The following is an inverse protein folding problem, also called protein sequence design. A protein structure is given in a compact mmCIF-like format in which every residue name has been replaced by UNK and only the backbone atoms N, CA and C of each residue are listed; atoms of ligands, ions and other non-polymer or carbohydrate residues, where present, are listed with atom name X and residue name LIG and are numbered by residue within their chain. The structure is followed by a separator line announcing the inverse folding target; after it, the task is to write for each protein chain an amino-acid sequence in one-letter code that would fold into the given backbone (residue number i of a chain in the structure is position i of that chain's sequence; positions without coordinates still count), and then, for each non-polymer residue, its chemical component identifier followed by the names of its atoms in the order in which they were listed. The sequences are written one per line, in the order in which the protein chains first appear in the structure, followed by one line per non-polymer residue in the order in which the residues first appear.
data_IF_253480188354
#
_entry.id   IF_253480188354
#
_cell.length_a   1.000
_cell.length_b   1.000
_cell.length_c   1.000
_cell.angle_alpha   90.00
_cell.angle_beta   90.00
_cell.angle_gamma   90.00
#
_symmetry.space_group_name_H-M   'P 1'
#
loop_
_entity.id
_entity.type
_entity.pdbx_description
1 polymer ?
#
# COMPACT_ATOMS: atom_id res chain seq x y z
N UNK A 1 1.88 -10.66 14.69
CA UNK A 1 1.81 -9.56 13.69
C UNK A 1 0.43 -10.09 12.88
N UNK A 2 -0.59 -9.76 12.58
CA UNK A 2 -1.82 -10.21 11.82
C UNK A 2 -1.29 -10.45 10.07
N UNK A 3 -0.29 -9.78 9.79
CA UNK A 3 0.25 -9.45 8.71
C UNK A 3 1.28 -10.88 8.17
N UNK A 4 2.25 -11.26 9.05
CA UNK A 4 3.59 -11.77 8.86
C UNK A 4 4.25 -11.32 8.38
N UNK A 5 4.27 -9.93 7.88
CA UNK A 5 5.23 -9.17 7.43
C UNK A 5 6.79 -8.28 8.49
N UNK A 6 7.71 -8.84 8.18
CA UNK A 6 8.69 -7.54 9.01
C UNK A 6 8.89 -5.86 8.40
N UNK A 7 9.30 -5.29 9.40
CA UNK A 7 9.15 -3.99 8.82
C UNK A 7 9.95 -3.77 7.74
N UNK A 8 11.50 -4.46 7.77
CA UNK A 8 12.49 -4.30 7.12
C UNK A 8 11.70 -4.91 5.33
N UNK A 9 11.00 -5.45 5.21
CA UNK A 9 10.72 -6.72 4.77
C UNK A 9 10.23 -5.31 3.32
N UNK A 10 8.92 -4.12 4.18
CA UNK A 10 8.31 -3.28 3.12
C UNK A 10 9.17 -2.13 3.49
N UNK A 11 10.61 -2.34 3.01
CA UNK A 11 11.11 -1.68 2.57
C UNK A 11 12.39 -2.16 1.71
N UNK A 12 12.69 -3.51 1.73
CA UNK A 12 13.55 -4.07 0.43
C UNK A 12 12.68 -3.87 -0.62
N UNK A 13 13.91 -4.38 -1.23
CA UNK A 13 13.84 -4.58 -3.11
C UNK A 13 12.24 -5.52 -3.45
N UNK A 14 11.39 -5.82 -3.91
CA UNK A 14 11.00 -6.45 -4.56
C UNK A 14 10.97 -7.92 -3.97
N UNK A 15 10.10 -8.54 -3.54
CA UNK A 15 9.82 -9.87 -2.69
C UNK A 15 8.41 -10.10 -3.49
N UNK A 16 8.01 -11.09 -4.33
CA UNK A 16 6.41 -11.15 -4.43
C UNK A 16 5.58 -10.57 -3.22
N UNK A 17 6.47 -11.18 -2.44
CA UNK A 17 5.23 -11.27 -0.89
C UNK A 17 4.74 -10.28 -0.16
N UNK A 18 5.50 -9.04 -0.81
CA UNK A 18 5.66 -7.81 -0.80
C UNK A 18 5.22 -7.02 -1.22
N UNK A 19 4.16 -7.36 -2.35
CA UNK A 19 4.05 -6.23 -3.47
C UNK A 19 2.50 -5.87 -3.05
N UNK A 20 1.69 -6.71 -2.25
CA UNK A 20 0.44 -6.75 -2.58
C UNK A 20 0.33 -5.71 -0.75
N UNK A 21 1.46 -6.02 0.02
CA UNK A 21 1.48 -5.23 1.12
C UNK A 21 2.08 -3.30 0.96
N UNK A 22 3.05 -3.27 0.00
CA UNK A 22 3.37 -2.14 -0.55
C UNK A 22 2.53 -1.45 -1.29
N UNK A 23 1.31 -2.55 -1.88
CA UNK A 23 0.75 -1.80 -2.58
C UNK A 23 -0.65 -0.96 -2.06
N UNK A 24 -1.02 -1.39 -1.01
CA UNK A 24 -1.58 -1.28 0.02
C UNK A 24 -1.63 0.03 1.11
N UNK A 25 -0.36 0.11 1.26
CA UNK A 25 0.40 1.23 1.95
C UNK A 25 0.56 2.58 1.05
N UNK A 26 0.66 2.17 0.08
CA UNK A 26 0.82 3.23 -1.66
C UNK A 26 -1.06 3.94 -1.22
N UNK A 27 -1.70 2.98 -1.79
CA UNK A 27 -3.23 3.45 -1.63
C UNK A 27 -3.68 4.24 -0.33
N UNK A 28 -3.23 3.89 0.96
CA UNK A 28 -3.51 4.69 2.11
C UNK A 28 -2.84 5.75 1.90
N UNK A 29 -1.59 5.77 1.83
CA UNK A 29 -0.87 7.40 1.55
C UNK A 29 -1.51 8.18 0.95
N UNK A 30 -1.77 7.80 -0.71
CA UNK A 30 -2.63 8.39 -1.63
C UNK A 30 -3.84 8.88 -1.02
N UNK A 31 -5.07 8.23 -0.82
CA UNK A 31 -6.29 8.25 -0.37
C UNK A 31 -6.30 9.16 1.40
N UNK A 32 -5.57 8.50 1.81
CA UNK A 32 -5.91 9.28 3.15
C UNK A 32 -4.66 10.41 3.61
N UNK A 33 -3.72 10.56 3.45
CA UNK A 33 -2.73 11.51 3.75
C UNK A 33 -2.36 12.17 2.61
N UNK A 34 -3.23 12.66 0.98
CA UNK A 34 -3.10 12.79 -0.07
C UNK A 34 -1.39 12.97 -0.36
N UNK A 35 -0.90 12.37 -0.37
CA UNK A 35 0.84 12.72 -0.20
C UNK A 35 0.96 12.13 -2.04
N UNK A 36 1.40 13.08 -2.55
CA UNK A 36 2.39 12.99 -4.05
C UNK A 36 3.20 11.82 -4.34
N UNK A 37 3.13 11.42 -5.88
CA UNK A 37 4.06 9.86 -5.38
C UNK A 37 5.38 10.72 -5.06
N UNK A 38 6.39 11.92 -5.32
CA UNK A 38 7.18 12.24 -4.85
C UNK A 38 7.68 12.17 -3.21
N UNK A 39 6.65 12.49 -2.23
CA UNK A 39 6.55 12.17 -1.10
C UNK A 39 6.65 10.93 -0.68
N UNK A 40 5.43 10.05 -1.70
CA UNK A 40 5.77 8.42 -1.26
C UNK A 40 7.09 7.85 -1.38
N UNK A 41 7.31 8.11 -2.58
CA UNK A 41 9.17 7.65 -3.10
C UNK A 41 9.98 8.07 -1.84
N UNK A 42 9.90 9.44 -1.31
CA UNK A 42 10.70 9.60 -0.25
C UNK A 42 10.41 8.58 0.88
N UNK A 43 9.09 8.17 1.35
CA UNK A 43 8.83 7.62 2.67
C UNK A 43 9.24 6.07 2.51
N UNK A 44 8.82 5.33 0.93
CA UNK A 44 9.02 4.05 0.99
C UNK A 44 10.47 3.30 0.66
N UNK A 45 11.04 4.32 -0.22
CA UNK A 45 12.54 4.40 -0.67
C UNK A 45 12.62 3.75 -1.57
N UNK A 46 13.53 3.44 -2.63
CA UNK A 46 14.05 2.41 -3.69
C UNK A 46 12.77 2.25 -4.82
N UNK A 47 12.05 3.23 -5.12
CA UNK A 47 11.15 3.13 -5.58
C UNK A 47 10.87 4.77 -6.40
N UNK A 48 10.72 4.73 -7.67
CA UNK A 48 10.63 5.74 -8.78
C UNK A 48 8.83 6.05 -8.22
N UNK A 49 8.92 7.29 -9.30
CA UNK A 49 7.06 7.63 -9.31
C UNK A 49 6.58 7.13 -10.10
N UNK A 50 6.67 6.49 -11.36
CA UNK A 50 6.02 5.42 -12.44
C UNK A 50 5.99 4.01 -11.32
N UNK A 51 6.80 3.44 -11.02
CA UNK A 51 6.54 2.34 -9.52
C UNK A 51 5.74 2.81 -8.59
N UNK A 52 5.46 3.59 -8.30
CA UNK A 52 4.34 4.50 -7.09
C UNK A 52 2.67 4.20 -7.94
N UNK A 53 3.03 5.05 -8.89
CA UNK A 53 1.68 5.18 -9.72
C UNK A 53 1.58 2.92 -10.42
N UNK A 54 2.43 2.39 -10.56
CA UNK A 54 1.80 1.46 -10.83
C UNK A 54 1.04 0.68 -9.71
N UNK A 55 2.02 0.49 -8.41
CA UNK A 55 1.53 -0.26 -7.07
C UNK A 55 0.35 0.64 -6.51
N UNK A 56 0.02 1.48 -7.14
CA UNK A 56 -1.52 2.20 -6.42
C UNK A 56 -2.20 1.65 -7.26
N UNK A 57 -2.44 1.69 -8.75
CA UNK A 57 -3.27 0.64 -9.44
C UNK A 57 -2.89 -0.92 -8.79
N UNK A 58 -2.37 -1.70 -8.74
CA UNK A 58 -2.32 -3.24 -8.02
C UNK A 58 -3.40 -3.33 -7.04
N UNK A 59 -2.55 -1.80 -5.87
CA UNK A 59 -3.49 -1.33 -4.28
C UNK A 59 -5.08 -1.35 -4.97
N UNK A 60 -5.25 -0.86 -5.58
CA UNK A 60 -6.74 -0.75 -6.04
C UNK A 60 -7.68 -1.76 -7.09
N UNK A 61 -6.87 -2.57 -7.45
CA UNK A 61 -7.73 -3.96 -8.37
C UNK A 61 -7.53 -4.65 -6.91
N UNK A 62 -6.79 -5.00 -5.78
CA UNK A 62 -6.50 -5.81 -5.28
C UNK A 62 -7.74 -5.60 -4.23
N UNK A 63 -7.73 -4.24 -3.61
CA UNK A 63 -9.28 -4.02 -2.92
C UNK A 63 -10.38 -4.20 -3.27
N UNK A 64 -10.62 -4.00 -5.02
CA UNK A 64 -11.84 -4.06 -5.61
C UNK A 64 -12.16 -5.73 -5.86
N UNK A 65 -11.02 -6.66 -6.43
CA UNK A 65 -11.27 -7.55 -6.84
C UNK A 65 -11.07 -9.06 -5.41
N UNK A 66 -10.54 -8.53 -4.28
CA UNK A 66 -10.10 -9.34 -3.51
C UNK A 66 -10.96 -9.45 -2.35
N UNK A 67 -12.08 -9.81 -1.44
CA UNK A 67 -13.08 -9.69 -0.42
C UNK A 67 -12.52 -9.06 0.90
N UNK A 68 -11.40 -10.50 1.27
CA UNK A 68 -10.81 -9.76 2.22
C UNK A 68 -9.69 -8.94 2.18
N UNK A 69 -9.15 -8.15 1.19
CA UNK A 69 -8.38 -7.30 1.30
C UNK A 69 -9.63 -6.16 1.43
N UNK A 70 -10.56 -5.76 0.74
CA UNK A 70 -11.48 -4.98 0.49
C UNK A 70 -12.79 -5.17 2.47
N UNK A 71 -12.67 -5.88 2.69
CA UNK A 71 -13.08 -5.76 3.86
C UNK A 71 -12.37 -5.24 5.18
N UNK A 72 -10.63 -5.62 4.86
CA UNK A 72 -9.76 -5.23 5.75
C UNK A 72 -9.75 -3.56 5.60
N UNK A 73 -9.50 -3.01 4.17
CA UNK A 73 -9.74 -1.86 3.87
C UNK A 73 -10.84 -1.12 4.59
N UNK A 74 -12.17 -1.87 4.59
CA UNK A 74 -13.36 -0.79 4.88
C UNK A 74 -13.26 -0.60 6.42
N UNK A 75 -12.21 -1.77 7.11
CA UNK A 75 -12.54 -1.83 8.63
C UNK A 75 -11.37 -1.11 9.12
N UNK A 76 -10.50 -0.52 8.38
CA UNK A 76 -9.46 0.46 8.77
C UNK A 76 -10.58 1.72 8.69
N UNK A 77 -10.75 2.37 7.39
CA UNK A 77 -11.92 3.21 7.05
C UNK A 77 -12.94 3.78 8.30
N UNK A 78 -13.43 2.65 8.62
CA UNK A 78 -14.31 2.82 10.03
C UNK A 78 -13.56 3.20 11.17
N UNK A 79 -12.31 2.81 11.19
CA UNK A 79 -11.72 2.48 12.53
C UNK A 79 -10.85 3.77 12.79
N UNK A 80 -10.22 4.52 11.07
CA UNK A 80 -9.58 5.51 11.16
C UNK A 80 -9.95 6.67 9.96
N UNK A 81 -10.49 6.42 9.45
CA UNK A 81 -11.07 6.80 8.34
C UNK A 81 -11.94 8.06 9.43
N UNK A 82 -11.72 9.47 9.12
CA UNK A 82 -12.74 10.87 9.35
C UNK A 82 -14.05 10.90 8.59
#
# INVERSE_FOLDING_TARGET
NKTGIDRMSLYGKYKRNTIAAKALLVVLLRCMCNLKCKDICEIIGSITSSGVSRLTNVGLNLVNENIEYKSAMKEFLLIYGV
#
